data_IF_951868695921
#
_entry.id   IF_951868695921
#
_cell.length_a   1.000
_cell.length_b   1.000
_cell.length_c   1.000
_cell.angle_alpha   90.00
_cell.angle_beta   90.00
_cell.angle_gamma   90.00
#
_symmetry.space_group_name_H-M   'P 1'
#
loop_
_entity.id
_entity.type
_entity.pdbx_description
1 polymer ?
#
# COMPACT_ATOMS: atom_id res chain seq x y z
N UNK A 1 18.07 38.57 5.04
CA UNK A 1 17.82 37.87 4.60
C UNK A 1 17.48 37.20 5.22
N UNK A 2 16.01 37.34 5.03
CA UNK A 2 16.12 36.57 5.12
C UNK A 2 15.23 35.13 5.31
N UNK A 3 13.96 35.69 6.20
CA UNK A 3 13.01 34.72 5.79
C UNK A 3 13.99 33.74 5.03
N UNK A 4 15.02 33.56 4.63
CA UNK A 4 15.75 32.31 4.22
C UNK A 4 15.90 31.87 5.07
N UNK A 5 15.86 32.17 6.35
CA UNK A 5 16.13 31.01 7.07
C UNK A 5 14.73 29.81 7.21
N UNK A 6 13.27 30.47 6.99
CA UNK A 6 12.72 29.62 7.30
C UNK A 6 12.05 28.65 5.98
N UNK A 7 13.11 29.55 4.62
CA UNK A 7 13.25 28.28 3.34
C UNK A 7 13.92 27.77 3.79
N UNK A 8 15.04 27.29 4.30
CA UNK A 8 16.35 26.45 4.71
C UNK A 8 15.80 25.56 5.40
N UNK A 9 14.69 25.30 6.22
CA UNK A 9 14.84 24.58 6.83
C UNK A 9 13.49 23.41 6.44
N UNK A 10 14.01 22.26 5.90
CA UNK A 10 12.88 21.61 5.78
C UNK A 10 11.94 20.70 6.63
N UNK A 11 10.99 20.48 5.94
CA UNK A 11 10.12 19.38 7.16
C UNK A 11 10.68 18.10 7.69
N UNK A 12 10.70 17.79 8.84
CA UNK A 12 11.14 16.52 8.85
C UNK A 12 10.00 15.54 8.47
N UNK A 13 10.41 14.40 8.12
CA UNK A 13 10.17 13.37 7.96
C UNK A 13 9.42 12.41 8.79
N UNK A 14 8.16 12.03 8.48
CA UNK A 14 7.65 11.11 9.66
C UNK A 14 7.16 10.19 8.87
N UNK A 15 6.50 8.90 9.87
CA UNK A 15 5.94 8.05 9.39
C UNK A 15 4.82 8.31 9.28
N UNK A 16 4.16 7.26 8.13
CA UNK A 16 2.42 7.78 7.58
C UNK A 16 2.64 5.72 7.39
N UNK A 17 0.49 5.89 7.60
CA UNK A 17 0.29 4.91 6.99
C UNK A 17 -0.40 5.20 6.07
N UNK A 18 -0.46 4.40 4.93
CA UNK A 18 -0.75 4.42 3.10
C UNK A 18 -1.54 3.52 3.32
N UNK A 19 -3.16 3.29 3.52
CA UNK A 19 -3.96 2.26 3.25
C UNK A 19 -4.50 2.36 2.31
N UNK A 20 -4.49 0.72 1.26
CA UNK A 20 -4.84 0.75 0.17
C UNK A 20 -5.41 -0.61 -0.41
N UNK A 21 -6.13 -0.66 -1.70
CA UNK A 21 -7.05 -1.46 -2.08
C UNK A 21 -6.07 -2.17 -3.21
N UNK A 22 -6.30 -3.53 -3.32
CA UNK A 22 -5.66 -4.30 -4.58
C UNK A 22 -7.39 -4.92 -5.05
N UNK A 23 -7.14 -4.56 -6.17
CA UNK A 23 -8.73 -5.35 -6.94
C UNK A 23 -8.31 -6.66 -7.53
N UNK A 24 -9.05 -7.13 -7.58
CA UNK A 24 -9.16 -7.89 -9.01
C UNK A 24 -7.53 -9.20 -9.31
N UNK A 25 -7.21 -9.53 -7.89
CA UNK A 25 -5.87 -9.86 -8.13
C UNK A 25 -5.80 -11.63 -8.21
N UNK A 26 -4.89 -12.25 -8.25
CA UNK A 26 -4.91 -13.93 -8.09
C UNK A 26 -4.76 -14.42 -6.69
N UNK A 27 -5.33 -15.59 -5.98
CA UNK A 27 -5.24 -15.65 -5.04
C UNK A 27 -3.82 -16.48 -4.72
N UNK A 28 -3.48 -16.72 -5.23
CA UNK A 28 -2.13 -17.42 -5.28
C UNK A 28 -0.71 -16.42 -4.97
N UNK A 29 -1.56 -15.07 -5.63
CA UNK A 29 -0.36 -13.76 -5.15
C UNK A 29 -0.16 -13.39 -4.13
N UNK A 30 -1.65 -13.37 -3.08
CA UNK A 30 -1.69 -12.58 -1.91
C UNK A 30 -0.53 -12.91 -1.20
N UNK A 31 0.12 -14.27 -1.31
CA UNK A 31 1.02 -14.38 -0.42
C UNK A 31 2.63 -13.52 -0.38
N UNK A 32 3.04 -13.14 -1.69
CA UNK A 32 4.02 -11.97 -1.62
C UNK A 32 3.43 -11.03 -1.18
N UNK A 33 2.54 -10.40 -0.27
CA UNK A 33 2.40 -9.22 0.13
C UNK A 33 2.12 -9.36 1.14
N UNK A 34 3.55 -9.56 2.00
CA UNK A 34 4.34 -10.32 3.31
C UNK A 34 4.09 -8.82 4.88
N UNK A 35 3.72 -9.39 5.37
CA UNK A 35 3.83 -8.55 6.31
C UNK A 35 5.19 -7.90 6.66
N UNK A 36 5.91 -6.43 6.71
CA UNK A 36 7.09 -6.35 6.72
C UNK A 36 7.80 -6.38 5.12
N UNK A 37 7.63 -6.84 3.99
CA UNK A 37 7.95 -6.87 2.71
C UNK A 37 8.55 -5.29 2.05
N UNK A 38 9.15 -5.19 1.90
CA UNK A 38 9.78 -3.56 0.98
C UNK A 38 9.11 -3.48 -0.07
N UNK A 39 8.86 -2.57 -0.28
CA UNK A 39 7.63 -1.96 -1.86
C UNK A 39 8.56 -0.82 -2.30
N UNK A 40 8.45 -0.60 -3.88
CA UNK A 40 8.98 0.25 -4.29
C UNK A 40 8.04 0.57 -5.66
N UNK A 41 8.04 2.06 -5.99
CA UNK A 41 7.18 2.91 -6.91
C UNK A 41 7.66 1.72 -8.07
N UNK A 42 6.87 1.04 -8.87
CA UNK A 42 7.33 0.98 -10.27
C UNK A 42 8.01 1.91 -11.24
N UNK A 43 6.83 2.88 -11.37
CA UNK A 43 7.39 3.71 -12.48
C UNK A 43 8.46 4.43 -12.04
N UNK A 44 9.19 4.51 -11.16
CA UNK A 44 10.34 5.61 -11.13
C UNK A 44 11.57 4.67 -10.13
N UNK A 45 10.96 3.68 -9.11
CA UNK A 45 11.86 2.85 -8.72
C UNK A 45 12.39 3.49 -6.88
N UNK A 46 11.66 4.35 -6.60
CA UNK A 46 11.30 4.66 -5.99
C UNK A 46 11.31 3.57 -4.47
N UNK A 47 11.80 4.15 -3.06
CA UNK A 47 11.40 3.47 -2.38
C UNK A 47 10.02 4.08 -1.44
N UNK A 48 9.16 3.04 -1.17
CA UNK A 48 7.91 3.23 -0.74
C UNK A 48 7.48 3.27 1.02
N UNK A 49 7.92 1.74 1.31
CA UNK A 49 7.77 1.39 2.40
C UNK A 49 7.67 0.08 2.44
N UNK A 50 7.07 -0.28 3.80
CA UNK A 50 6.90 -2.23 3.87
C UNK A 50 5.34 -2.01 4.04
N UNK A 51 4.91 -2.91 4.05
CA UNK A 51 3.68 -3.51 4.37
C UNK A 51 3.52 -3.75 6.17
N UNK A 52 2.16 -2.50 6.28
CA UNK A 52 2.60 -2.92 7.41
C UNK A 52 1.24 -3.91 8.32
N UNK A 53 0.25 -3.65 7.38
CA UNK A 53 -0.80 -4.89 7.49
C UNK A 53 -1.92 -5.37 6.30
N UNK A 54 -2.38 -6.41 5.94
CA UNK A 54 -3.25 -6.70 5.13
C UNK A 54 -4.31 -7.44 5.51
N UNK A 55 -5.22 -7.10 4.69
CA UNK A 55 -6.65 -8.34 5.11
C UNK A 55 -7.20 -8.61 3.75
N UNK A 56 -7.35 -9.83 3.66
CA UNK A 56 -7.70 -10.55 2.11
C UNK A 56 -8.82 -10.55 2.88
N UNK A 57 -9.87 -10.36 1.77
CA UNK A 57 -11.36 -10.48 1.87
C UNK A 57 -11.72 -11.58 1.23
N UNK A 58 -12.74 -12.11 2.12
CA UNK A 58 -13.26 -13.79 2.44
C UNK A 58 -13.98 -13.81 1.10
N UNK A 59 -14.67 -13.09 0.33
CA UNK A 59 -15.48 -13.51 -0.95
C UNK A 59 -14.39 -13.17 -2.36
N UNK A 60 -14.92 -14.00 -3.05
CA UNK A 60 -13.91 -12.90 -4.52
C UNK A 60 -14.14 -12.14 -4.57
N UNK A 61 -13.33 -12.00 -5.51
CA UNK A 61 -13.60 -10.57 -6.48
C UNK A 61 -14.88 -10.42 -7.28
N UNK A 62 -15.63 -9.44 -7.78
CA UNK A 62 -16.82 -9.93 -8.30
C UNK A 62 -16.74 -8.97 -9.27
N UNK A 63 -17.45 -9.05 -10.65
CA UNK A 63 -17.17 -8.61 -11.68
C UNK A 63 -18.98 -7.78 -11.39
N UNK A 64 -19.15 -6.35 -12.02
CA UNK A 64 -20.74 -6.09 -11.89
C UNK A 64 -21.13 -6.34 -13.87
N UNK A 65 -22.19 -6.86 -14.03
CA UNK A 65 -22.80 -7.26 -15.76
C UNK A 65 -24.27 -6.11 -14.96
N UNK A 66 -24.95 -6.15 -16.11
CA UNK A 66 -26.11 -5.12 -16.54
C UNK A 66 -26.87 -6.12 -17.70
N UNK A 67 -27.49 -6.86 -17.01
CA UNK A 67 -28.71 -7.99 -17.26
C UNK A 67 -29.38 -6.42 -18.52
N UNK A 68 -29.41 -7.71 -19.60
CA UNK A 68 -30.58 -6.93 -21.01
C UNK A 68 -31.82 -5.85 -20.50
N UNK A 69 -32.50 -6.68 -18.96
CA UNK A 69 -33.39 -6.40 -18.41
C UNK A 69 -33.45 -4.86 -17.43
N UNK A 70 -31.93 -4.28 -17.21
CA UNK A 70 -31.24 -3.42 -16.78
C UNK A 70 -30.71 -3.85 -15.34
N UNK A 71 -31.24 -4.95 -15.01
CA UNK A 71 -30.71 -5.30 -13.32
C UNK A 71 -29.03 -5.43 -13.08
N UNK A 72 -28.52 -4.81 -11.89
CA UNK A 72 -27.41 -5.13 -11.64
C UNK A 72 -27.08 -6.42 -11.19
N UNK A 73 -25.87 -7.40 -11.82
CA UNK A 73 -25.65 -8.78 -11.10
C UNK A 73 -24.23 -8.71 -10.45
N UNK A 74 -23.91 -9.69 -9.69
CA UNK A 74 -22.21 -9.30 -9.82
C UNK A 74 -22.10 -11.14 -9.93
N UNK A 75 -20.74 -11.03 -10.40
CA UNK A 75 -20.16 -12.28 -10.56
C UNK A 75 -18.89 -13.06 -10.02
N UNK A 76 -19.17 -13.33 -9.22
CA UNK A 76 -17.78 -13.77 -9.30
C UNK A 76 -15.98 -14.26 -9.94
N UNK A 77 -15.10 -13.63 -9.93
CA UNK A 77 -14.32 -13.74 -10.91
C UNK A 77 -13.52 -15.15 -10.79
N UNK A 78 -13.79 -15.81 -11.14
CA UNK A 78 -13.27 -17.07 -11.32
C UNK A 78 -12.70 -17.79 -12.45
N UNK A 79 -11.17 -17.67 -12.35
CA UNK A 79 -10.27 -18.36 -13.66
C UNK A 79 -11.17 -19.63 -13.86
N UNK A 80 -10.34 -20.55 -12.95
CA UNK A 80 -10.89 -21.97 -12.83
C UNK A 80 -11.43 -22.66 -11.75
N UNK A 81 -11.32 -24.30 -11.75
CA UNK A 81 -12.21 -24.86 -10.53
C UNK A 81 -11.40 -24.66 -9.52
N UNK A 82 -10.03 -24.50 -9.46
CA UNK A 82 -9.41 -24.39 -8.31
C UNK A 82 -9.30 -22.98 -7.15
N UNK A 83 -9.32 -23.11 -6.13
CA UNK A 83 -9.44 -21.81 -5.28
C UNK A 83 -7.87 -21.10 -5.19
N UNK A 84 -7.40 -21.60 -5.78
CA UNK A 84 -5.94 -21.15 -6.04
C UNK A 84 -5.64 -20.22 -7.23
N UNK A 85 -7.02 -20.39 -7.94
CA UNK A 85 -7.25 -19.35 -8.95
C UNK A 85 -8.11 -18.76 -9.08
N UNK A 86 -8.84 -18.12 -8.52
CA UNK A 86 -9.89 -17.76 -7.78
C UNK A 86 -9.67 -16.30 -7.88
N UNK A 87 -10.07 -15.16 -8.46
CA UNK A 87 -9.54 -13.71 -8.33
C UNK A 87 -9.89 -13.25 -6.81
N UNK A 88 -9.36 -12.33 -5.86
CA UNK A 88 -9.57 -11.75 -4.82
C UNK A 88 -9.23 -10.47 -4.60
N UNK A 89 -9.58 -9.99 -3.44
CA UNK A 89 -9.78 -7.96 -3.90
C UNK A 89 -8.91 -8.10 -2.21
N UNK A 90 -8.09 -7.47 -1.88
CA UNK A 90 -7.28 -7.00 -0.81
C UNK A 90 -6.80 -5.58 -0.26
N UNK A 91 -7.07 -5.29 1.08
CA UNK A 91 -6.71 -4.07 1.60
C UNK A 91 -5.66 -4.26 2.39
N UNK A 92 -4.51 -3.49 2.25
CA UNK A 92 -3.67 -3.08 3.34
C UNK A 92 -3.16 -1.56 3.72
N UNK A 93 -2.27 -2.24 4.30
CA UNK A 93 -1.47 -0.30 4.80
C UNK A 93 -0.02 -0.65 4.27
N UNK A 94 0.70 0.87 3.96
CA UNK A 94 2.51 0.52 4.05
C UNK A 94 2.45 1.48 4.58
N UNK A 95 3.74 0.74 5.81
CA UNK A 95 4.14 2.24 6.45
C UNK A 95 5.28 2.68 5.64
N UNK A 96 5.27 4.14 5.49
CA UNK A 96 5.79 4.84 4.65
C UNK A 96 6.60 6.57 5.51
N UNK A 97 7.13 7.31 4.69
CA UNK A 97 8.10 8.29 5.46
C UNK A 97 7.70 9.06 3.99
N UNK A 98 7.53 10.57 5.16
CA UNK A 98 7.03 11.44 4.23
C UNK A 98 6.28 12.60 5.17
N UNK A 99 5.98 13.83 4.38
CA UNK A 99 5.31 14.67 5.37
C UNK A 99 4.29 15.31 4.16
N UNK A 100 3.21 16.12 5.22
CA UNK A 100 2.15 16.84 4.35
C UNK A 100 2.94 18.32 4.01
N UNK A 101 3.01 18.81 3.02
CA UNK A 101 3.38 20.08 2.86
C UNK A 101 2.38 21.15 3.20
N UNK A 102 2.59 22.40 2.75
CA UNK A 102 2.09 23.75 3.46
C UNK A 102 1.05 24.23 3.01
N UNK A 103 0.48 23.47 1.09
CA UNK A 103 -0.91 23.02 0.78
C UNK A 103 -1.60 21.75 0.71
N UNK A 104 -1.15 21.05 1.95
CA UNK A 104 -2.06 19.97 2.36
C UNK A 104 -1.63 18.38 1.48
N UNK A 105 -0.94 18.65 0.47
CA UNK A 105 -0.22 17.77 -0.12
C UNK A 105 0.20 16.75 0.87
N UNK A 106 0.41 15.04 0.44
CA UNK A 106 1.27 14.52 1.15
C UNK A 106 2.80 13.93 0.02
N UNK A 107 3.99 13.95 0.91
CA UNK A 107 5.19 14.34 -0.37
C UNK A 107 5.78 13.02 0.17
N UNK A 108 5.48 11.81 -0.30
CA UNK A 108 6.48 10.50 0.36
C UNK A 108 8.04 10.67 0.18
N UNK A 109 8.46 10.33 0.68
CA UNK A 109 10.34 10.31 1.22
C UNK A 109 10.64 11.90 1.10
N UNK A 110 9.49 12.94 1.15
CA UNK A 110 9.98 14.59 1.12
C UNK A 110 9.56 15.15 -0.22
N UNK A 111 9.71 14.25 -1.52
CA UNK A 111 9.54 14.69 -2.18
C UNK A 111 8.73 14.10 -4.11
N UNK A 112 7.87 13.03 -3.08
CA UNK A 112 7.43 12.36 -4.25
C UNK A 112 5.53 12.47 -3.81
N UNK A 113 4.65 13.49 -5.00
CA UNK A 113 3.43 13.37 -4.85
C UNK A 113 2.96 11.94 -4.15
N UNK A 114 1.77 11.71 -3.35
CA UNK A 114 1.21 10.70 -3.34
C UNK A 114 -0.80 10.77 -2.87
N UNK A 115 -1.40 10.59 -4.14
CA UNK A 115 -2.60 10.89 -3.48
C UNK A 115 -3.89 10.36 -3.56
N UNK A 116 -4.85 10.49 -2.77
CA UNK A 116 -5.74 9.26 -2.25
C UNK A 116 -6.60 9.19 -4.38
N UNK A 117 -7.05 8.47 -3.95
CA UNK A 117 -7.96 7.02 -5.30
C UNK A 117 -6.62 7.26 -6.39
N UNK A 118 -5.79 7.45 -6.12
CA UNK A 118 -4.80 7.59 -7.17
C UNK A 118 -4.44 5.84 -7.48
N UNK A 119 -4.13 5.44 -8.60
CA UNK A 119 -3.74 3.80 -8.97
C UNK A 119 -2.00 3.81 -9.03
N UNK A 120 -1.52 2.85 -8.11
CA UNK A 120 0.10 3.52 -8.25
C UNK A 120 0.52 1.87 -8.59
N UNK A 121 1.11 1.72 -9.64
CA UNK A 121 1.76 0.34 -9.63
C UNK A 121 2.98 0.44 -8.58
N UNK A 122 3.41 -0.86 -7.72
CA UNK A 122 4.19 -0.95 -6.82
C UNK A 122 4.87 -2.38 -7.35
N UNK A 123 6.14 -2.17 -6.55
CA UNK A 123 6.28 -3.72 -6.84
C UNK A 123 7.49 -4.01 -5.44
N UNK A 124 7.47 -5.59 -5.47
CA UNK A 124 8.64 -5.67 -4.51
C UNK A 124 9.39 -7.29 -5.19
N UNK A 125 10.46 -7.89 -4.05
CA UNK A 125 11.38 -8.57 -5.09
C UNK A 125 10.48 -10.06 -5.67
N UNK A 126 9.23 -10.08 -5.80
CA UNK A 126 7.95 -11.20 -5.97
C UNK A 126 7.23 -10.93 -6.18
N UNK A 127 6.59 -9.73 -6.32
CA UNK A 127 5.60 -9.00 -6.91
C UNK A 127 5.51 -7.90 -7.60
N UNK A 128 4.76 -7.76 -8.58
CA UNK A 128 4.07 -6.48 -9.02
C UNK A 128 2.88 -5.93 -9.47
N UNK A 129 2.28 -5.04 -8.49
CA UNK A 129 0.69 -4.96 -8.33
C UNK A 129 0.35 -3.77 -8.39
N UNK A 130 -0.78 -3.20 -8.97
CA UNK A 130 -1.26 -1.90 -8.82
C UNK A 130 -2.36 -1.45 -7.45
N UNK A 131 -1.88 -0.93 -6.68
CA UNK A 131 -2.81 -0.47 -5.32
C UNK A 131 -3.56 0.70 -5.55
N UNK A 132 -4.90 0.73 -5.35
CA UNK A 132 -5.31 1.80 -5.49
C UNK A 132 -5.01 2.67 -3.68
N UNK A 133 -4.65 3.79 -3.36
CA UNK A 133 -4.64 4.49 -2.08
C UNK A 133 -6.14 5.09 -1.73
N UNK A 134 -6.42 4.49 -0.32
CA UNK A 134 -7.82 5.02 0.07
C UNK A 134 -7.23 6.14 1.22
N UNK A 135 -6.74 5.83 1.82
CA UNK A 135 -6.46 6.92 2.87
C UNK A 135 -4.44 6.86 3.69
N UNK A 136 -4.43 8.04 4.17
CA UNK A 136 -2.99 8.76 4.12
C UNK A 136 -3.53 9.11 5.02
N UNK A 137 -2.89 9.02 6.77
CA UNK A 137 -2.38 9.32 8.17
C UNK A 137 -1.38 9.24 8.80
N UNK A 138 -1.04 10.08 9.65
CA UNK A 138 0.11 9.78 11.02
C UNK A 138 0.21 8.34 11.14
N UNK A 139 1.26 7.68 11.49
CA UNK A 139 1.78 6.43 12.21
C UNK A 139 1.46 6.94 13.04
N UNK A 140 0.97 5.93 14.16
CA UNK A 140 0.84 5.89 16.28
C UNK A 140 2.21 6.01 15.98
N UNK A 141 2.54 6.46 17.05
CA UNK A 141 4.33 6.20 18.18
C UNK A 141 4.57 4.64 18.00
N UNK A 142 3.71 3.97 18.13
CA UNK A 142 4.09 2.20 18.17
C UNK A 142 4.46 1.79 17.05
N UNK A 143 4.02 2.39 15.74
CA UNK A 143 4.06 2.02 14.72
C UNK A 143 5.43 2.49 13.62
N UNK A 144 6.19 3.76 14.32
CA UNK A 144 7.41 4.40 14.20
C UNK A 144 8.39 3.57 14.40
N UNK A 145 8.59 2.98 13.13
CA UNK A 145 10.12 1.97 12.93
C UNK A 145 10.46 1.84 11.41
N UNK A 146 11.90 2.13 11.73
CA UNK A 146 12.50 2.01 9.94
C UNK A 146 12.54 0.46 9.64
N UNK A 147 13.04 0.14 8.48
CA UNK A 147 13.21 -1.17 7.82
C UNK A 147 14.24 -1.90 9.07
N UNK A 148 15.35 -1.25 8.80
CA UNK A 148 16.41 -2.12 9.91
C UNK A 148 15.81 -2.44 11.26
N UNK A 149 14.90 -1.33 11.41
CA UNK A 149 14.75 -1.63 12.94
C UNK A 149 13.90 -3.16 13.13
N UNK A 150 12.77 -3.14 12.14
CA UNK A 150 12.00 -4.45 11.72
C UNK A 150 12.84 -5.38 11.88
N UNK A 151 13.44 -5.22 10.99
CA UNK A 151 14.59 -6.90 10.90
C UNK A 151 14.82 -7.08 11.76
N UNK A 152 15.48 -6.16 12.60
CA UNK A 152 16.16 -6.61 14.34
C UNK A 152 15.10 -7.02 14.79
N UNK A 153 14.26 -6.21 14.75
CA UNK A 153 12.93 -6.83 16.02
C UNK A 153 12.34 -8.37 15.43
N UNK A 154 12.24 -8.46 13.94
CA UNK A 154 12.18 -9.44 13.82
C UNK A 154 12.74 -11.12 14.24
N UNK A 155 14.30 -10.72 13.96
CA UNK A 155 15.16 -11.67 14.16
C UNK A 155 15.36 -12.18 15.76
N UNK A 156 14.84 -10.63 17.00
CA UNK A 156 14.49 -11.28 18.19
C UNK A 156 13.85 -12.27 18.70
N UNK A 157 12.70 -11.53 18.04
CA UNK A 157 11.70 -12.99 18.64
C UNK A 157 11.70 -14.23 17.84
N UNK A 158 12.58 -14.50 17.01
CA UNK A 158 12.78 -15.83 16.61
C UNK A 158 13.72 -16.40 17.11
N UNK A 159 14.55 -15.44 17.82
CA UNK A 159 15.60 -16.43 19.09
C UNK A 159 15.13 -16.95 19.56
N UNK A 160 13.73 -16.68 20.34
CA UNK A 160 13.17 -17.17 21.28
C UNK A 160 12.90 -18.56 21.11
#
# INVERSE_FOLDING_TARGET
LRDNSSMAQPKALQNYLVDFEIKNIRGTSEKYLKTDSAFYLDETGDYLGVVYKKEVLSDPAMTEYVTPEGDVVYVPNLRDAGDDLCRIDVTGTFLVSGYVDDNGFFLLNGNRYLGLSKEVAVRSRELMVKVIITDIRTAPASAAVDPLQLETDTAAPVAK
#
